data_IF_564890145067
#
_entry.id   IF_564890145067
#
_cell.length_a   1.000
_cell.length_b   1.000
_cell.length_c   1.000
_cell.angle_alpha   90.00
_cell.angle_beta   90.00
_cell.angle_gamma   90.00
#
_symmetry.space_group_name_H-M   'P 1'
#
loop_
_entity.id
_entity.type
_entity.pdbx_description
1 polymer ?
#
# COMPACT_ATOMS: atom_id res chain seq x y z
N UNK A 1 -9.99 -9.26 4.78
CA UNK A 1 -9.87 -7.93 5.66
C UNK A 1 -10.37 -8.38 7.20
N UNK A 2 -10.67 -9.70 7.54
CA UNK A 2 -11.40 -9.70 8.64
C UNK A 2 -10.02 -9.75 9.48
N UNK A 3 -9.16 -10.80 9.62
CA UNK A 3 -7.67 -10.94 9.73
C UNK A 3 -6.69 -9.17 10.27
N UNK A 4 -7.76 -8.35 9.11
CA UNK A 4 -6.24 -6.74 9.58
C UNK A 4 -6.87 -6.47 10.71
N UNK A 5 -8.41 -6.56 10.52
CA UNK A 5 -9.32 -6.04 12.32
C UNK A 5 -8.63 -6.46 13.70
N UNK A 6 -8.76 -8.10 13.26
CA UNK A 6 -8.54 -9.11 14.41
C UNK A 6 -6.75 -8.96 15.11
N UNK A 7 -6.20 -8.58 13.83
CA UNK A 7 -4.87 -7.84 14.51
C UNK A 7 -4.08 -6.67 15.07
N UNK A 8 -5.52 -5.72 14.66
CA UNK A 8 -5.20 -4.13 15.15
C UNK A 8 -5.49 -4.22 16.59
N UNK A 9 -6.83 -5.18 16.62
CA UNK A 9 -7.72 -5.18 18.12
C UNK A 9 -6.47 -5.45 18.74
N UNK A 10 -5.93 -6.93 18.65
CA UNK A 10 -4.76 -7.81 19.17
C UNK A 10 -3.35 -7.01 19.78
N UNK A 11 -3.06 -6.07 18.77
CA UNK A 11 -2.18 -5.06 18.94
C UNK A 11 -2.35 -3.84 19.88
N UNK A 12 -3.71 -3.45 20.05
CA UNK A 12 -4.29 -2.36 20.81
C UNK A 12 -4.24 -3.21 21.81
N UNK A 13 -4.87 -4.51 22.15
CA UNK A 13 -5.10 -5.11 23.75
C UNK A 13 -3.74 -5.04 24.19
N UNK A 14 -2.84 -5.84 23.22
CA UNK A 14 -1.14 -5.54 24.04
C UNK A 14 -0.07 -4.35 24.18
N UNK A 15 -1.26 -3.35 24.31
CA UNK A 15 -0.56 -1.82 24.08
C UNK A 15 0.24 -0.96 23.65
N UNK A 16 0.33 -1.27 22.35
CA UNK A 16 0.65 -0.75 21.20
C UNK A 16 0.27 0.41 20.72
N UNK A 17 1.54 1.06 20.87
CA UNK A 17 1.02 2.91 20.39
C UNK A 17 0.79 3.37 18.78
N UNK A 18 1.33 2.40 18.36
CA UNK A 18 0.76 2.54 16.46
C UNK A 18 1.30 1.48 16.19
N UNK A 19 0.42 0.65 14.40
CA UNK A 19 0.98 -0.57 14.35
C UNK A 19 0.88 -0.21 12.61
N UNK A 20 1.57 -0.71 11.79
CA UNK A 20 1.97 -0.20 10.57
C UNK A 20 1.64 -1.86 9.46
N UNK A 21 0.70 -1.69 8.76
CA UNK A 21 0.17 -2.28 7.49
C UNK A 21 0.67 -1.71 6.27
N UNK A 22 1.33 -3.26 5.72
CA UNK A 22 2.13 -3.30 4.66
C UNK A 22 1.06 -4.03 3.18
N UNK A 23 1.42 -3.47 1.89
CA UNK A 23 0.59 -3.77 0.76
C UNK A 23 1.03 -4.86 -0.24
N UNK A 24 2.02 -5.77 0.86
CA UNK A 24 2.17 -6.95 0.27
C UNK A 24 1.30 -7.89 0.38
N UNK A 25 0.64 -9.17 -0.61
CA UNK A 25 0.14 -10.44 -0.22
C UNK A 25 0.49 -11.03 0.66
N UNK A 26 -0.29 -11.14 1.74
CA UNK A 26 0.43 -12.17 3.21
C UNK A 26 1.15 -13.37 3.02
N UNK A 27 0.18 -14.67 2.24
CA UNK A 27 1.15 -15.43 2.13
C UNK A 27 2.40 -15.62 1.16
N UNK A 28 2.70 -14.59 0.85
CA UNK A 28 4.11 -14.49 -0.42
C UNK A 28 4.87 -13.31 0.22
N UNK A 29 4.75 -12.68 1.70
CA UNK A 29 5.33 -11.94 2.35
C UNK A 29 6.75 -12.15 2.29
N UNK A 30 7.63 -10.83 1.50
CA UNK A 30 8.98 -10.91 1.96
C UNK A 30 9.55 -9.43 2.66
N UNK A 31 10.61 -9.73 3.42
CA UNK A 31 11.91 -8.67 4.09
C UNK A 31 11.66 -7.58 2.58
N UNK A 32 11.27 -6.16 3.29
CA UNK A 32 11.50 -5.59 2.22
C UNK A 32 12.79 -5.06 1.13
N UNK A 33 13.55 -5.72 1.88
CA UNK A 33 14.96 -6.13 0.81
C UNK A 33 14.69 -6.72 0.06
N UNK A 34 14.36 -8.08 0.06
CA UNK A 34 14.22 -9.40 -0.92
C UNK A 34 13.47 -8.78 -2.15
N UNK A 35 14.01 -9.81 -3.25
CA UNK A 35 13.24 -9.64 -4.28
C UNK A 35 11.81 -10.73 -4.61
N UNK A 36 11.50 -10.22 -5.75
CA UNK A 36 10.17 -11.57 -5.66
C UNK A 36 8.47 -10.93 -4.90
N UNK A 37 8.98 -9.31 -4.55
CA UNK A 37 7.83 -9.01 -3.61
C UNK A 37 6.56 -9.30 -4.29
N UNK A 38 5.56 -9.78 -4.07
CA UNK A 38 3.91 -9.48 -4.45
C UNK A 38 3.17 -8.68 -4.18
N UNK A 39 2.73 -7.73 -4.26
CA UNK A 39 1.87 -6.51 -3.94
C UNK A 39 0.73 -6.82 -4.26
N UNK A 40 -0.41 -6.07 -3.61
CA UNK A 40 -1.87 -6.15 -3.75
C UNK A 40 -2.70 -5.09 -4.31
N UNK A 41 -3.74 -5.22 -5.00
CA UNK A 41 -4.03 -3.87 -5.54
C UNK A 41 -4.57 -2.70 -4.36
N UNK A 42 -4.53 -1.33 -5.16
CA UNK A 42 -4.42 -0.33 -4.34
C UNK A 42 -5.50 -0.56 -3.04
N UNK A 43 -7.03 -0.51 -4.12
CA UNK A 43 -7.95 -0.81 -3.30
C UNK A 43 -7.87 -1.79 -2.00
N UNK A 44 -7.32 -3.07 -2.17
CA UNK A 44 -7.26 -4.15 -1.09
C UNK A 44 -5.91 -3.32 0.08
N UNK A 45 -5.31 -3.02 0.04
CA UNK A 45 -4.40 -2.27 0.93
C UNK A 45 -5.17 -1.08 1.52
N UNK A 46 -5.76 -0.10 0.99
CA UNK A 46 -6.96 0.72 1.21
C UNK A 46 -7.84 -0.03 2.45
N UNK A 47 -8.51 -1.38 1.95
CA UNK A 47 -9.32 -2.06 2.42
C UNK A 47 -8.72 -2.55 3.87
N UNK A 48 -7.46 -2.80 4.39
CA UNK A 48 -6.68 -3.22 4.83
C UNK A 48 -6.79 -1.96 6.32
N UNK A 49 -6.53 -1.01 5.46
CA UNK A 49 -5.98 0.47 6.42
C UNK A 49 -7.25 1.21 7.26
N UNK A 50 -8.38 0.43 6.57
CA UNK A 50 -9.97 1.20 6.96
C UNK A 50 -10.31 0.06 8.06
N UNK A 51 -10.20 -1.64 7.90
CA UNK A 51 -10.19 -2.52 8.86
C UNK A 51 -9.39 -2.29 9.85
N UNK A 52 -7.96 -1.53 9.85
CA UNK A 52 -7.46 -1.33 11.29
C UNK A 52 -7.90 0.14 11.83
N UNK A 53 -7.89 1.05 11.37
CA UNK A 53 -8.77 2.51 11.39
C UNK A 53 -10.40 2.03 12.47
N UNK A 54 -10.96 1.18 11.75
CA UNK A 54 -11.91 0.42 12.27
C UNK A 54 -11.95 -0.35 13.74
N UNK A 55 -10.77 -1.11 13.65
CA UNK A 55 -10.66 -1.70 15.20
C UNK A 55 -9.96 -0.66 16.43
N UNK A 56 -9.43 0.34 16.02
CA UNK A 56 -9.04 1.16 16.57
C UNK A 56 -10.80 2.48 17.08
N UNK A 57 -11.00 2.44 16.27
CA UNK A 57 -12.42 3.44 16.90
C UNK A 57 -13.52 2.62 17.74
N UNK A 58 -13.09 1.52 17.00
CA UNK A 58 -14.55 0.37 18.13
C UNK A 58 -13.86 -0.05 19.57
N UNK A 59 -12.60 0.15 19.66
CA UNK A 59 -11.37 0.35 20.93
C UNK A 59 -11.68 1.98 21.22
N UNK A 60 -12.30 2.81 21.09
CA UNK A 60 -12.08 4.08 21.15
C UNK A 60 -10.82 5.10 21.49
N UNK A 61 -9.66 4.10 20.82
CA UNK A 61 -8.08 4.40 21.26
C UNK A 61 -7.58 5.14 19.98
N UNK A 62 -7.10 6.08 20.27
CA UNK A 62 -6.52 6.98 18.96
C UNK A 62 -4.65 6.32 18.64
N UNK A 63 -4.95 5.14 18.17
CA UNK A 63 -3.50 4.21 17.90
C UNK A 63 -3.26 5.02 16.35
N UNK A 64 -1.82 5.38 16.65
CA UNK A 64 -1.26 5.45 15.37
C UNK A 64 -1.21 4.44 14.49
N UNK A 65 -1.68 4.51 13.13
CA UNK A 65 -1.80 3.67 11.81
C UNK A 65 -0.92 4.06 10.84
N UNK A 66 -0.46 3.63 10.57
CA UNK A 66 1.35 3.31 9.91
C UNK A 66 0.49 2.78 8.04
N UNK A 67 0.18 3.64 7.30
CA UNK A 67 0.55 2.84 5.93
C UNK A 67 2.06 2.38 5.13
N UNK A 68 2.42 0.98 4.66
CA UNK A 68 3.68 0.88 4.61
C UNK A 68 3.82 0.34 2.93
N UNK A 69 4.41 1.00 1.89
CA UNK A 69 4.60 0.70 0.98
C UNK A 69 5.69 0.06 0.17
N UNK A 70 5.58 -1.42 -0.52
CA UNK A 70 6.68 -2.27 -1.01
C UNK A 70 7.25 -1.58 -2.31
N UNK A 71 6.51 -0.69 -2.99
CA UNK A 71 6.12 -0.50 -4.99
C UNK A 71 7.33 0.14 -5.68
N UNK A 72 8.35 0.11 -4.36
CA UNK A 72 9.61 0.62 -5.02
C UNK A 72 10.37 -0.81 -5.49
N UNK A 73 10.18 -1.27 -4.97
CA UNK A 73 11.18 -2.55 -5.31
C UNK A 73 10.40 -3.93 -5.64
N UNK A 74 9.24 -3.49 -5.86
CA UNK A 74 8.15 -4.79 -5.84
C UNK A 74 7.35 -4.77 -7.33
N UNK A 75 8.03 -5.61 -8.08
CA UNK A 75 8.13 -6.16 -9.34
C UNK A 75 6.70 -7.11 -9.74
N UNK A 76 6.19 -7.19 -9.00
CA UNK A 76 4.97 -8.09 -9.13
C UNK A 76 3.47 -7.86 -8.55
N UNK A 77 2.52 -7.84 -8.83
CA UNK A 77 1.30 -7.72 -8.78
C UNK A 77 0.07 -8.42 -8.73
N UNK A 78 -0.49 -8.48 -7.74
CA UNK A 78 -1.71 -9.84 -7.67
C UNK A 78 -2.83 -9.66 -9.16
N UNK A 79 -3.27 -8.27 -8.85
CA UNK A 79 -4.54 -8.31 -9.98
C UNK A 79 -4.32 -7.20 -10.57
N UNK A 80 -4.71 -6.31 -11.72
CA UNK A 80 -4.85 -5.27 -12.52
C UNK A 80 -6.53 -4.83 -12.57
N UNK A 81 -6.92 -5.30 -11.24
CA UNK A 81 -8.39 -4.57 -11.44
C UNK A 81 -8.52 -3.21 -10.98
N UNK A 82 -7.20 -2.49 -10.35
CA UNK A 82 -7.50 -1.17 -10.17
C UNK A 82 -6.66 -0.07 -10.52
N UNK A 83 -7.30 0.63 -10.86
CA UNK A 83 -7.04 1.96 -12.03
C UNK A 83 -5.94 2.73 -11.64
N UNK A 84 -5.63 2.62 -10.54
CA UNK A 84 -3.78 3.29 -9.85
C UNK A 84 -2.90 2.19 -10.21
N UNK A 85 -3.22 1.19 -10.26
CA UNK A 85 -1.92 0.03 -11.17
C UNK A 85 -2.33 -0.06 -11.89
N UNK A 86 -2.75 -0.14 -13.19
CA UNK A 86 -2.84 -0.10 -14.57
C UNK A 86 -2.03 0.61 -15.66
N UNK A 87 -1.49 1.88 -15.06
CA UNK A 87 0.01 2.44 -15.52
C UNK A 87 0.89 1.89 -15.41
N UNK A 88 1.60 0.93 -14.43
CA UNK A 88 2.80 0.76 -14.03
C UNK A 88 2.55 -1.14 -14.40
N UNK A 89 1.12 -1.28 -14.98
CA UNK A 89 1.78 -3.43 -15.33
C UNK A 89 2.10 -3.30 -16.92
N UNK A 90 2.54 -4.50 -16.97
CA UNK A 90 3.33 -4.17 -18.02
C UNK A 90 3.06 -5.39 -19.30
N UNK A 91 1.60 -6.34 -18.48
CA UNK A 91 0.84 -6.94 -19.61
C UNK A 91 1.59 -8.75 -19.66
N UNK A 92 2.69 -8.58 -19.31
CA UNK A 92 3.81 -9.88 -18.64
C UNK A 92 2.70 -10.70 -17.53
N UNK A 93 2.83 -11.90 -17.24
CA UNK A 93 2.34 -12.86 -16.27
C UNK A 93 3.35 -13.91 -15.54
N UNK A 94 3.28 -14.33 -14.63
CA UNK A 94 4.08 -15.29 -14.59
C UNK A 94 3.48 -16.62 -14.13
N UNK A 95 4.07 -17.73 -14.05
CA UNK A 95 3.59 -18.91 -14.11
C UNK A 95 2.38 -19.22 -12.91
N UNK A 96 3.13 -18.37 -12.12
CA UNK A 96 1.91 -18.11 -10.91
C UNK A 96 0.44 -17.63 -10.66
N UNK A 97 0.40 -17.15 -11.91
CA UNK A 97 -0.52 -15.92 -12.38
C UNK A 97 -0.18 -14.30 -12.18
N UNK A 98 0.84 -14.07 -11.49
CA UNK A 98 0.82 -12.78 -10.77
C UNK A 98 1.15 -11.48 -12.44
N UNK A 99 0.79 -10.58 -11.91
CA UNK A 99 1.22 -9.55 -13.00
C UNK A 99 2.34 -8.80 -12.79
N UNK A 100 3.62 -9.12 -13.94
CA UNK A 100 4.65 -8.13 -13.65
C UNK A 100 4.03 -6.56 -14.04
N UNK A 101 5.21 -5.93 -13.44
CA UNK A 101 5.13 -4.18 -12.88
C UNK A 101 6.06 -3.53 -12.85
N UNK A 102 6.38 -2.56 -13.12
CA UNK A 102 7.28 -1.26 -13.31
C UNK A 102 7.29 -0.79 -11.89
N UNK A 103 8.89 -1.42 -11.22
CA UNK A 103 9.36 -0.96 -9.78
C UNK A 103 9.51 0.70 -9.94
N UNK A 104 9.19 1.33 -8.46
CA UNK A 104 10.30 2.66 -8.47
C UNK A 104 9.61 3.89 -8.18
N UNK A 105 9.43 4.52 -7.70
CA UNK A 105 9.69 6.07 -6.98
C UNK A 105 7.86 6.56 -7.90
N UNK A 106 7.82 6.32 -8.69
CA UNK A 106 7.05 7.17 -9.44
C UNK A 106 5.71 5.79 -8.88
N UNK A 107 5.64 4.47 -9.49
CA UNK A 107 4.42 3.37 -8.39
C UNK A 107 4.70 3.68 -7.09
N UNK A 108 5.59 3.93 -6.46
CA UNK A 108 5.01 3.97 -4.99
C UNK A 108 4.56 5.30 -4.75
N UNK A 109 4.65 6.44 -5.43
CA UNK A 109 4.41 7.66 -5.08
C UNK A 109 2.47 7.52 -5.46
N UNK A 110 2.22 6.76 -7.00
CA UNK A 110 0.98 6.19 -7.11
C UNK A 110 0.00 5.25 -6.39
N UNK A 111 1.08 4.35 -5.36
CA UNK A 111 0.37 3.29 -4.56
C UNK A 111 -0.21 4.31 -3.65
N UNK A 112 0.86 5.58 -2.57
CA UNK A 112 1.17 5.62 -1.52
C UNK A 112 0.21 6.52 -1.30
N UNK A 113 -0.15 7.73 -2.83
CA UNK A 113 -0.94 8.77 -2.68
C UNK A 113 -2.57 8.71 -1.85
N UNK A 114 -3.47 7.65 -2.17
CA UNK A 114 -4.48 7.00 -2.06
C UNK A 114 -4.54 6.78 -0.62
N UNK A 115 -3.27 6.28 0.05
CA UNK A 115 -3.15 5.82 0.91
C UNK A 115 -2.72 6.87 2.75
N UNK A 116 -2.52 8.31 1.83
CA UNK A 116 -1.93 9.18 2.49
C UNK A 116 -3.10 9.89 3.49
N UNK A 117 -4.46 9.26 3.74
CA UNK A 117 -5.24 9.60 5.16
C UNK A 117 -4.74 9.23 6.02
N UNK A 118 -3.24 8.75 6.47
CA UNK A 118 -2.88 8.18 7.67
C UNK A 118 -1.30 8.26 7.05
N UNK A 119 -0.35 8.10 8.07
CA UNK A 119 0.81 8.40 8.30
C UNK A 119 1.59 7.71 7.46
N UNK A 120 1.90 8.00 6.21
CA UNK A 120 2.12 6.50 5.66
C UNK A 120 4.24 6.60 5.38
N UNK A 121 4.59 5.30 5.67
CA UNK A 121 5.78 5.05 5.36
C UNK A 121 6.24 4.21 3.77
N UNK A 122 7.73 4.98 3.40
CA UNK A 122 7.87 4.51 2.35
C UNK A 122 9.01 3.78 2.71
N UNK A 123 8.72 1.70 2.45
CA UNK A 123 10.20 0.96 2.61
C UNK A 123 11.05 0.84 1.88
N UNK A 124 12.19 1.87 2.12
CA UNK A 124 13.21 2.15 1.69
C UNK A 124 14.63 1.88 2.68
N UNK A 125 15.61 1.13 1.32
CA UNK A 125 17.17 1.00 2.02
C UNK A 125 17.58 2.40 2.55
N UNK A 126 18.89 1.80 3.31
CA UNK A 126 19.15 3.06 4.10
C UNK A 126 19.73 4.32 3.90
N UNK A 127 19.22 5.18 2.54
CA UNK A 127 19.36 6.31 1.92
C UNK A 127 17.87 7.27 1.75
N UNK A 128 18.05 8.10 3.23
CA UNK A 128 17.25 9.50 3.37
C UNK A 128 16.42 9.92 2.99
N UNK A 129 15.28 9.00 2.53
CA UNK A 129 13.79 9.40 2.59
C UNK A 129 12.81 8.40 3.04
N UNK A 130 12.79 8.67 4.19
CA UNK A 130 12.54 7.61 5.15
C UNK A 130 10.64 8.48 5.71
N UNK A 131 10.50 9.21 5.28
CA UNK A 131 9.19 9.96 5.73
C UNK A 131 8.93 11.33 4.30
N UNK A 132 8.12 11.08 3.55
CA UNK A 132 7.40 12.10 2.60
C UNK A 132 6.50 12.85 3.60
N UNK A 133 6.49 14.18 3.47
CA UNK A 133 5.14 14.77 3.98
C UNK A 133 4.27 14.40 2.78
N UNK A 134 2.87 14.76 3.05
CA UNK A 134 2.24 13.92 2.64
C UNK A 134 1.60 15.09 0.80
N UNK A 135 2.29 16.14 0.69
CA UNK A 135 2.53 16.96 -0.77
C UNK A 135 3.41 16.77 -0.80
N UNK A 136 4.61 15.88 -0.43
CA UNK A 136 5.89 15.23 -1.27
C UNK A 136 5.46 14.14 -2.52
N UNK A 137 4.18 13.27 -1.89
CA UNK A 137 3.51 12.43 -2.95
C UNK A 137 2.97 13.12 -3.94
N UNK A 138 2.90 14.40 -4.01
CA UNK A 138 2.40 15.36 -5.01
C UNK A 138 3.71 15.58 -6.12
N UNK A 139 4.45 14.34 -6.40
CA UNK A 139 5.67 14.45 -7.36
C UNK A 139 4.95 14.44 -8.77
N UNK A 140 4.65 15.28 -9.46
CA UNK A 140 3.81 15.47 -10.99
C UNK A 140 2.53 15.94 -10.62
N UNK A 141 1.89 17.23 -10.77
CA UNK A 141 0.78 17.40 -11.24
C UNK A 141 0.18 16.44 -12.58
N UNK A 142 -0.22 15.22 -12.61
CA UNK A 142 -1.14 15.27 -13.65
C UNK A 142 -2.06 14.99 -13.58
N UNK A 143 -3.57 15.15 -13.82
CA UNK A 143 -4.83 14.97 -14.00
C UNK A 143 -5.06 13.84 -13.74
N UNK A 144 -5.25 12.99 -12.67
CA UNK A 144 -5.91 11.64 -12.66
C UNK A 144 -6.67 11.73 -14.73
N UNK A 145 -6.68 9.99 -15.36
CA UNK A 145 -7.25 10.45 -16.26
C UNK A 145 -8.47 10.39 -16.25
N UNK A 146 -9.20 11.89 -16.37
CA UNK A 146 -10.16 12.21 -16.57
C UNK A 146 -11.40 10.55 -16.75
N UNK A 147 -12.38 9.59 -16.05
CA UNK A 147 -13.34 9.29 -16.33
C UNK A 147 -13.82 9.99 -17.71
N UNK A 148 -13.71 9.08 -18.81
CA UNK A 148 -14.64 9.76 -19.86
C UNK A 148 -16.40 9.55 -19.16
N UNK A 149 -16.78 10.82 -19.04
CA UNK A 149 -18.25 11.21 -18.90
C UNK A 149 -18.39 11.41 -20.70
N UNK A 150 -18.89 10.40 -20.56
CA UNK A 150 -19.67 9.84 -21.99
C UNK A 150 -20.89 10.62 -21.82
N UNK A 151 -20.98 11.64 -22.31
CA UNK A 151 -22.74 11.97 -23.04
C UNK A 151 -23.45 11.33 -23.81
#
# INVERSE_FOLDING_TARGET
>A
MLNAFELMKAMIEAGAAGVHFEDQLAAVKKCGHMGGKVLVPTQEAIQKLVAARLAADVLGVPTLLIARTDADAADLLTSDCDPYDREFVTGERTVEGFFRTQAGLNRQSAAGWPMRLMPTWCGVKPQRRIWRPPDACRGDSRPLPRQAAGL
#
